data_IF_925571416050
#
_entry.id   IF_925571416050
#
_cell.length_a   1.000
_cell.length_b   1.000
_cell.length_c   1.000
_cell.angle_alpha   90.00
_cell.angle_beta   90.00
_cell.angle_gamma   90.00
#
_symmetry.space_group_name_H-M   'P 1'
#
loop_
_entity.id
_entity.type
_entity.pdbx_description
1 polymer ?
#
# COMPACT_ATOMS: atom_id res chain seq x y z
N UNK A 1 -5.08 -36.52 -18.36
CA UNK A 1 -4.65 -35.93 -20.01
C UNK A 1 -4.27 -34.19 -19.44
N UNK A 2 -3.52 -33.66 -19.27
CA UNK A 2 -2.12 -34.07 -19.89
C UNK A 2 -1.31 -33.21 -18.78
N UNK A 3 -0.09 -34.07 -18.58
CA UNK A 3 1.37 -33.65 -18.69
C UNK A 3 1.95 -32.34 -19.49
N UNK A 4 2.35 -32.03 -18.22
CA UNK A 4 3.34 -30.75 -18.22
C UNK A 4 5.08 -31.48 -17.89
N UNK A 5 5.62 -31.49 -19.05
CA UNK A 5 7.18 -32.15 -18.83
C UNK A 5 8.12 -31.93 -17.91
N UNK A 6 8.79 -31.85 -16.95
CA UNK A 6 10.25 -31.30 -16.80
C UNK A 6 11.07 -32.61 -17.01
N UNK A 7 11.64 -31.02 -18.46
CA UNK A 7 12.78 -31.54 -19.21
C UNK A 7 14.05 -30.68 -18.60
N UNK A 8 15.00 -31.54 -18.39
CA UNK A 8 16.47 -30.86 -17.98
C UNK A 8 17.05 -31.51 -17.22
N UNK A 9 17.85 -32.75 -17.63
CA UNK A 9 19.09 -32.98 -17.87
C UNK A 9 19.56 -33.19 -16.62
N UNK A 10 20.00 -34.45 -15.91
CA UNK A 10 21.09 -34.91 -15.41
C UNK A 10 22.24 -34.98 -16.09
N UNK A 11 23.47 -34.00 -15.71
CA UNK A 11 24.49 -34.54 -16.33
C UNK A 11 25.51 -35.68 -15.28
N UNK A 12 25.96 -37.13 -16.18
CA UNK A 12 26.88 -37.93 -15.88
C UNK A 12 28.43 -37.41 -16.03
N UNK A 13 28.78 -36.97 -15.20
CA UNK A 13 30.02 -36.79 -15.42
C UNK A 13 30.87 -37.72 -16.37
N UNK A 14 31.76 -37.55 -17.40
CA UNK A 14 32.24 -38.43 -17.88
C UNK A 14 33.67 -38.51 -17.23
N UNK A 15 34.65 -39.99 -17.06
CA UNK A 15 35.54 -40.00 -16.71
C UNK A 15 36.76 -40.56 -17.70
N UNK A 16 37.49 -38.99 -18.22
CA UNK A 16 38.57 -39.03 -19.18
C UNK A 16 39.72 -38.43 -18.43
N UNK A 17 40.19 -38.73 -17.59
CA UNK A 17 41.78 -38.75 -17.55
C UNK A 17 42.23 -39.23 -18.72
N UNK A 18 43.21 -38.29 -19.87
CA UNK A 18 44.16 -38.17 -20.67
C UNK A 18 44.71 -37.64 -21.07
N UNK A 19 45.74 -36.78 -20.60
CA UNK A 19 47.05 -37.99 -20.95
C UNK A 19 47.71 -36.96 -22.21
N UNK A 20 48.66 -36.40 -22.09
CA UNK A 20 49.10 -35.61 -23.56
C UNK A 20 50.43 -34.45 -23.10
N UNK A 21 51.51 -34.90 -23.19
CA UNK A 21 52.78 -34.35 -23.73
C UNK A 21 53.60 -32.97 -23.53
N UNK A 22 54.36 -33.17 -22.15
CA UNK A 22 55.70 -33.12 -22.75
C UNK A 22 56.06 -30.90 -22.93
N UNK A 23 57.22 -31.06 -22.58
CA UNK A 23 58.56 -31.55 -22.34
C UNK A 23 59.25 -30.73 -20.52
N UNK A 24 60.41 -32.05 -20.02
CA UNK A 24 60.90 -31.33 -19.60
C UNK A 24 62.72 -30.69 -19.80
N UNK A 25 62.98 -29.78 -19.31
CA UNK A 25 64.27 -29.45 -19.62
C UNK A 25 66.19 -29.91 -19.09
N UNK A 26 66.85 -31.07 -19.26
CA UNK A 26 67.72 -31.64 -18.94
C UNK A 26 68.67 -30.49 -19.22
N UNK A 27 69.07 -29.61 -17.99
CA UNK A 27 70.19 -29.11 -17.45
C UNK A 27 71.25 -29.54 -17.07
N UNK A 28 72.42 -29.98 -17.66
CA UNK A 28 73.70 -30.75 -17.31
C UNK A 28 74.57 -29.96 -16.19
N UNK A 29 74.66 -31.15 -15.45
CA UNK A 29 75.39 -30.68 -14.23
C UNK A 29 76.85 -29.48 -14.72
N UNK A 30 76.76 -28.33 -14.04
CA UNK A 30 78.62 -28.34 -13.09
C UNK A 30 78.13 -27.42 -12.24
N UNK A 31 78.32 -28.35 -10.77
CA UNK A 31 78.17 -27.36 -9.13
C UNK A 31 79.49 -26.40 -9.25
N UNK A 32 79.44 -25.22 -9.41
CA UNK A 32 80.39 -24.08 -8.73
C UNK A 32 79.60 -23.07 -7.67
N UNK A 33 79.68 -22.95 -6.89
CA UNK A 33 79.72 -21.83 -6.10
C UNK A 33 78.53 -21.52 -5.80
N UNK A 34 77.40 -21.42 -4.58
CA UNK A 34 76.95 -20.62 -4.15
C UNK A 34 77.35 -18.84 -3.98
N UNK A 35 76.84 -18.02 -4.84
CA UNK A 35 76.25 -16.69 -4.75
C UNK A 35 74.92 -16.38 -4.62
N UNK A 36 74.38 -16.24 -3.61
CA UNK A 36 72.97 -15.77 -3.11
C UNK A 36 72.42 -14.72 -4.60
N UNK A 37 71.83 -15.32 -5.56
CA UNK A 37 71.08 -14.91 -6.30
C UNK A 37 69.41 -15.12 -5.87
N UNK A 38 69.01 -13.60 -5.24
CA UNK A 38 68.20 -13.53 -5.06
C UNK A 38 67.05 -13.56 -6.18
N UNK A 39 65.74 -13.88 -6.41
CA UNK A 39 65.03 -14.23 -7.68
C UNK A 39 64.59 -12.75 -8.07
N UNK A 40 64.65 -12.25 -8.93
CA UNK A 40 64.96 -10.70 -9.61
C UNK A 40 63.34 -10.70 -9.72
N UNK A 41 62.88 -10.11 -9.27
CA UNK A 41 61.71 -10.06 -9.60
C UNK A 41 60.84 -9.08 -10.53
N UNK A 42 60.51 -9.19 -11.37
CA UNK A 42 60.24 -7.70 -12.48
C UNK A 42 59.33 -6.55 -11.55
N UNK A 43 59.55 -5.59 -11.06
CA UNK A 43 59.26 -4.72 -10.52
C UNK A 43 58.37 -3.88 -11.20
N UNK A 44 57.39 -4.41 -11.88
CA UNK A 44 56.13 -4.03 -12.70
C UNK A 44 54.78 -4.60 -11.80
N UNK A 45 54.84 -4.93 -10.48
CA UNK A 45 53.27 -5.76 -10.30
C UNK A 45 52.45 -4.51 -9.14
N UNK A 46 53.03 -3.47 -8.60
CA UNK A 46 52.44 -3.00 -7.92
C UNK A 46 50.95 -1.73 -8.29
N UNK A 47 51.65 -1.67 -9.87
CA UNK A 47 50.06 -0.51 -10.57
C UNK A 47 49.21 -1.55 -10.56
N UNK A 48 48.72 -2.79 -10.89
CA UNK A 48 47.60 -3.76 -11.78
C UNK A 48 46.93 -4.04 -9.86
N UNK A 49 47.40 -4.04 -9.14
CA UNK A 49 47.25 -3.99 -7.44
C UNK A 49 46.34 -3.00 -7.23
N UNK A 50 47.14 -1.51 -7.00
CA UNK A 50 46.54 0.05 -5.83
C UNK A 50 45.40 0.12 -7.52
N UNK A 51 45.21 -0.20 -8.75
CA UNK A 51 44.17 0.18 -9.93
C UNK A 51 43.40 -0.52 -9.32
N UNK A 52 43.21 -2.00 -9.14
CA UNK A 52 42.24 -2.92 -8.94
C UNK A 52 41.50 -2.50 -7.25
N UNK A 53 42.82 -2.41 -6.54
CA UNK A 53 41.52 -1.23 -4.99
C UNK A 53 41.35 0.06 -5.08
N UNK A 54 41.48 0.56 -6.42
CA UNK A 54 41.14 1.56 -6.51
C UNK A 54 39.72 2.00 -7.25
N UNK A 55 39.64 0.68 -7.87
CA UNK A 55 38.11 -0.01 -9.22
C UNK A 55 37.33 -0.06 -7.99
N UNK A 56 37.54 -0.68 -6.89
CA UNK A 56 36.87 -1.56 -5.84
C UNK A 56 36.69 -0.87 -4.97
N UNK A 57 37.32 0.41 -4.73
CA UNK A 57 36.76 1.35 -3.78
C UNK A 57 35.39 2.18 -4.87
N UNK A 58 35.95 2.70 -5.95
CA UNK A 58 34.84 3.61 -6.49
C UNK A 58 33.73 3.11 -6.92
N UNK A 59 33.66 1.40 -6.86
CA UNK A 59 32.30 1.05 -7.54
C UNK A 59 31.80 0.58 -6.22
N UNK A 60 32.31 0.45 -5.08
CA UNK A 60 31.56 0.35 -3.76
C UNK A 60 30.77 1.96 -3.23
N UNK A 61 31.71 3.22 -3.56
CA UNK A 61 31.33 4.42 -3.44
C UNK A 61 30.06 5.15 -4.38
N UNK A 62 29.96 4.14 -5.86
CA UNK A 62 29.01 4.61 -6.91
C UNK A 62 28.14 3.79 -5.93
N UNK A 63 27.81 2.46 -5.44
CA UNK A 63 26.74 1.58 -4.64
C UNK A 63 26.36 2.12 -3.30
N UNK A 64 27.59 2.85 -2.69
CA UNK A 64 26.43 3.40 -1.13
C UNK A 64 26.13 4.98 -1.97
N UNK A 65 26.42 5.76 -3.43
CA UNK A 65 25.63 6.71 -3.80
C UNK A 65 24.48 6.17 -4.10
N UNK A 66 24.58 5.09 -4.87
CA UNK A 66 22.52 4.93 -5.25
C UNK A 66 22.24 4.34 -4.29
N UNK A 67 22.57 3.95 -3.38
CA UNK A 67 21.61 3.20 -2.38
C UNK A 67 21.13 4.78 -1.56
N UNK A 68 22.20 5.84 -1.24
CA UNK A 68 21.53 7.19 -0.35
C UNK A 68 20.24 7.96 -1.87
N UNK A 69 20.38 7.33 -3.03
CA UNK A 69 19.58 8.11 -3.66
C UNK A 69 18.31 7.33 -4.00
N UNK A 70 18.26 5.69 -3.86
CA UNK A 70 16.96 4.76 -4.16
C UNK A 70 16.27 5.35 -2.03
N UNK A 71 17.21 5.38 -1.50
CA UNK A 71 16.67 5.74 -0.16
C UNK A 71 15.44 7.43 0.09
N UNK A 72 15.94 8.41 -0.69
CA UNK A 72 15.34 9.56 -0.96
C UNK A 72 14.64 9.11 -1.63
N UNK A 73 14.29 8.87 -3.13
CA UNK A 73 13.32 8.42 -3.81
C UNK A 73 12.22 7.30 -2.98
N UNK A 74 12.50 6.36 -1.80
CA UNK A 74 11.53 5.52 -1.11
C UNK A 74 11.16 6.39 -0.26
N UNK A 75 11.85 7.39 -0.03
CA UNK A 75 11.33 9.09 1.60
C UNK A 75 10.18 9.69 0.54
N UNK A 76 10.43 10.13 -0.31
CA UNK A 76 9.62 10.54 -0.93
C UNK A 76 8.14 9.76 -1.98
N UNK A 77 8.37 8.71 -2.01
CA UNK A 77 7.31 8.06 -2.42
C UNK A 77 6.53 7.35 -1.09
N UNK A 78 6.79 7.61 0.05
CA UNK A 78 6.44 7.36 1.20
C UNK A 78 5.50 8.30 1.79
N UNK A 79 6.25 9.62 2.09
CA UNK A 79 5.64 10.70 1.99
C UNK A 79 4.60 10.90 1.43
N UNK A 80 4.55 10.71 -0.10
CA UNK A 80 3.78 10.82 -0.63
C UNK A 80 2.16 10.20 -0.97
N UNK A 81 2.66 8.92 -0.32
CA UNK A 81 1.71 7.80 0.03
C UNK A 81 0.53 8.28 1.31
N UNK A 82 1.82 8.67 1.94
CA UNK A 82 0.95 9.05 3.17
C UNK A 82 -0.13 10.61 3.07
N UNK A 83 0.60 11.52 2.41
CA UNK A 83 0.08 12.84 1.94
C UNK A 83 -1.58 12.42 1.19
N UNK A 84 -1.26 11.53 0.61
CA UNK A 84 -2.57 11.06 -0.52
C UNK A 84 -3.62 9.96 0.53
N UNK A 85 -2.99 8.79 1.57
CA UNK A 85 -3.63 8.67 2.05
C UNK A 85 -4.44 9.49 3.66
N UNK A 86 -3.93 10.71 3.85
CA UNK A 86 -4.52 11.53 4.62
C UNK A 86 -5.72 12.57 4.01
N UNK A 87 -5.72 12.67 2.56
CA UNK A 87 -6.32 13.14 1.79
C UNK A 87 -7.79 12.51 1.49
N UNK A 88 -7.31 10.90 1.22
CA UNK A 88 -8.54 9.62 1.53
C UNK A 88 -9.05 9.88 2.37
N UNK A 89 -8.67 9.81 3.71
CA UNK A 89 -9.21 10.13 5.25
C UNK A 89 -10.10 11.17 5.05
N UNK A 90 -9.92 12.68 4.87
CA UNK A 90 -10.13 14.05 4.55
C UNK A 90 -11.66 13.46 4.24
N UNK A 91 -11.47 13.58 2.85
CA UNK A 91 -12.86 12.97 1.80
C UNK A 91 -14.05 11.77 2.43
N UNK A 92 -13.22 10.84 3.07
CA UNK A 92 -14.18 10.20 3.27
C UNK A 92 -14.67 10.35 4.66
N UNK A 93 -14.22 11.47 5.62
CA UNK A 93 -14.86 12.08 6.89
C UNK A 93 -16.01 13.13 5.94
N UNK A 94 -15.70 13.71 5.12
CA UNK A 94 -16.53 14.57 4.86
C UNK A 94 -17.80 14.29 3.98
N UNK A 95 -17.57 12.99 3.28
CA UNK A 95 -18.69 12.29 2.88
C UNK A 95 -19.59 11.62 3.95
N UNK A 96 -19.10 10.86 4.85
CA UNK A 96 -19.77 10.87 6.05
C UNK A 96 -20.35 11.82 6.21
N UNK A 97 -20.20 12.45 6.88
CA UNK A 97 -20.43 13.87 7.71
C UNK A 97 -22.02 14.37 6.66
N UNK A 98 -21.60 14.65 5.47
CA UNK A 98 -22.58 15.41 4.04
C UNK A 98 -23.56 14.06 3.86
N UNK A 99 -23.52 12.42 4.18
CA UNK A 99 -24.69 11.69 4.26
C UNK A 99 -25.48 11.76 5.90
N UNK A 100 -24.60 11.73 6.60
CA UNK A 100 -25.28 12.37 7.75
C UNK A 100 -26.26 13.03 8.49
N UNK A 101 -25.77 14.42 8.03
CA UNK A 101 -26.48 15.93 7.12
C UNK A 101 -27.31 15.55 6.05
N UNK A 102 -27.75 15.07 5.66
CA UNK A 102 -28.79 14.32 4.34
C UNK A 102 -30.09 13.72 5.48
N UNK A 103 -28.90 12.59 6.01
CA UNK A 103 -29.98 11.75 7.05
C UNK A 103 -30.39 12.35 8.21
N UNK A 104 -30.23 13.51 8.83
CA UNK A 104 -30.99 14.43 8.82
C UNK A 104 -32.02 15.14 8.91
N UNK A 105 -31.93 15.75 7.99
CA UNK A 105 -32.73 16.36 6.71
C UNK A 105 -33.91 16.03 6.36
N UNK A 106 -33.60 14.39 6.04
CA UNK A 106 -34.61 13.28 5.91
C UNK A 106 -35.48 12.91 6.57
N UNK A 107 -34.81 12.74 8.36
CA UNK A 107 -35.53 12.92 9.59
C UNK A 107 -36.58 13.55 10.09
N UNK A 108 -36.30 14.87 9.77
CA UNK A 108 -36.66 16.05 9.72
C UNK A 108 -38.08 16.52 9.15
N UNK A 109 -37.22 15.66 8.03
CA UNK A 109 -38.69 16.26 6.87
C UNK A 109 -39.86 15.17 7.32
N UNK A 110 -39.50 13.94 7.37
CA UNK A 110 -40.27 12.78 7.46
C UNK A 110 -41.14 13.21 8.29
N UNK A 111 -40.55 13.66 9.79
CA UNK A 111 -41.48 13.79 10.86
C UNK A 111 -42.52 15.23 10.99
N UNK A 112 -41.90 15.97 10.09
CA UNK A 112 -42.96 17.63 9.54
C UNK A 112 -43.91 17.21 8.54
N UNK A 113 -43.83 16.03 8.05
CA UNK A 113 -44.53 15.87 7.21
C UNK A 113 -45.81 14.72 8.16
N UNK A 114 -45.25 13.90 9.21
CA UNK A 114 -46.26 13.05 9.80
C UNK A 114 -46.69 14.24 10.65
N UNK A 115 -46.32 15.32 11.22
CA UNK A 115 -46.88 16.33 11.69
C UNK A 115 -48.29 16.92 11.09
N UNK A 116 -47.63 16.78 9.81
CA UNK A 116 -48.81 17.63 8.94
C UNK A 116 -50.39 16.59 8.89
N UNK A 117 -49.50 15.85 8.95
CA UNK A 117 -50.33 14.35 8.39
C UNK A 117 -51.54 14.27 9.79
N UNK A 118 -50.54 14.28 10.72
CA UNK A 118 -51.53 14.29 12.03
C UNK A 118 -52.40 15.76 12.70
N UNK A 119 -51.98 16.46 12.06
CA UNK A 119 -52.49 17.65 11.86
C UNK A 119 -53.79 17.64 10.93
N UNK A 120 -53.87 17.38 9.65
CA UNK A 120 -55.08 17.36 8.68
C UNK A 120 -55.91 15.95 9.17
N UNK A 121 -55.10 14.69 9.73
CA UNK A 121 -56.49 13.67 10.35
C UNK A 121 -57.32 14.02 11.73
N UNK A 122 -56.63 15.17 12.47
CA UNK A 122 -57.14 15.78 13.61
C UNK A 122 -58.02 16.69 13.13
N UNK A 123 -57.79 17.38 11.93
CA UNK A 123 -58.98 17.84 11.33
C UNK A 123 -60.30 17.57 10.29
N UNK A 124 -60.19 16.25 10.15
CA UNK A 124 -61.28 15.57 9.53
C UNK A 124 -61.88 14.56 10.23
N UNK A 125 -63.17 14.26 10.19
CA UNK A 125 -63.98 13.26 10.69
C UNK A 125 -63.44 12.09 10.24
N UNK A 126 -64.30 10.87 10.74
CA UNK A 126 -64.12 9.60 9.76
C UNK A 126 -64.59 9.45 8.64
N UNK A 127 -65.68 10.08 8.46
CA UNK A 127 -65.86 10.88 6.70
C UNK A 127 -65.26 11.36 5.77
N UNK A 128 -64.21 11.24 6.24
CA UNK A 128 -63.49 12.37 6.01
C UNK A 128 -63.70 13.76 5.29
N UNK A 129 -64.77 14.27 5.96
CA UNK A 129 -65.17 15.96 5.91
C UNK A 129 -64.30 17.03 7.02
N UNK A 130 -64.19 18.10 6.66
CA UNK A 130 -63.51 18.82 7.36
C UNK A 130 -64.31 18.82 9.04
N UNK A 131 -63.46 18.41 10.20
CA UNK A 131 -64.60 18.52 11.41
C UNK A 131 -64.80 20.15 11.58
N UNK A 132 -66.08 20.31 11.82
CA UNK A 132 -67.15 21.41 12.21
C UNK A 132 -66.61 21.77 13.93
N UNK A 133 -67.11 22.58 14.60
CA UNK A 133 -67.14 23.11 15.71
C UNK A 133 -68.68 22.24 16.48
N UNK A 134 -69.57 21.88 15.52
CA UNK A 134 -70.46 21.34 16.53
C UNK A 134 -69.63 19.48 16.26
N UNK A 135 -69.02 18.97 15.73
CA UNK A 135 -68.55 17.63 15.82
C UNK A 135 -67.69 17.39 17.18
N UNK A 136 -67.91 18.47 17.94
CA UNK A 136 -67.00 18.62 19.16
C UNK A 136 -67.95 18.19 20.47
N UNK A 137 -68.94 18.26 20.25
CA UNK A 137 -70.35 18.60 20.90
C UNK A 137 -70.74 17.17 21.03
N UNK A 138 -70.63 16.38 22.80
CA UNK A 138 -70.97 15.36 22.78
C UNK A 138 -72.54 15.54 23.22
N UNK A 139 -73.67 14.83 22.61
CA UNK A 139 -75.13 15.35 23.07
C UNK A 139 -75.42 14.19 24.50
N UNK A 140 -74.99 13.80 24.95
CA UNK A 140 -75.15 12.77 25.69
C UNK A 140 -74.86 13.25 27.08
N UNK A 141 -73.61 13.63 27.11
CA UNK A 141 -72.86 14.51 28.34
C UNK A 141 -73.07 15.75 28.16
N UNK A 142 -73.90 16.71 27.56
CA UNK A 142 -74.09 17.69 27.52
C UNK A 142 -72.71 18.76 27.31
N UNK A 143 -71.47 17.85 26.93
CA UNK A 143 -70.34 18.74 26.82
C UNK A 143 -69.37 18.90 26.03
N UNK A 144 -68.90 19.92 25.45
CA UNK A 144 -67.60 19.85 24.02
C UNK A 144 -66.74 18.79 24.87
N UNK A 145 -66.25 18.37 23.95
CA UNK A 145 -64.49 17.72 23.63
C UNK A 145 -63.38 19.36 23.62
N UNK A 146 -62.16 18.90 24.55
CA UNK A 146 -61.22 19.76 24.91
C UNK A 146 -60.62 19.99 23.42
N UNK A 147 -59.99 21.63 23.27
CA UNK A 147 -59.97 22.13 22.19
C UNK A 147 -57.84 21.34 22.40
N UNK A 148 -57.33 21.54 21.05
CA UNK A 148 -56.15 21.23 20.95
C UNK A 148 -54.92 22.60 21.53
N UNK A 149 -56.15 23.58 21.48
CA UNK A 149 -55.28 24.90 21.92
C UNK A 149 -55.19 24.68 23.87
N UNK A 150 -56.13 23.64 24.37
CA UNK A 150 -56.54 23.99 25.51
C UNK A 150 -55.66 22.75 26.62
N UNK A 151 -54.71 21.91 25.99
CA UNK A 151 -53.76 21.24 26.37
C UNK A 151 -52.32 21.32 26.65
N UNK A 152 -51.96 21.59 27.58
CA UNK A 152 -50.65 22.18 27.94
C UNK A 152 -49.41 21.34 26.94
#
# INVERSE_FOLDING_TARGET
MLLAAATGCAVPGDPYYSGGYAPTPVYGATTIYESGAYPAYPAYADRDREDRWEDMRNDRERRAWRERQAERERERVQRARDEQARRDLERQRDQRDQWARQQRERDLAQRQREQRSRATRNDRNSDGSPRTDYDRYNPSTGAWMPRSEDMP
#
